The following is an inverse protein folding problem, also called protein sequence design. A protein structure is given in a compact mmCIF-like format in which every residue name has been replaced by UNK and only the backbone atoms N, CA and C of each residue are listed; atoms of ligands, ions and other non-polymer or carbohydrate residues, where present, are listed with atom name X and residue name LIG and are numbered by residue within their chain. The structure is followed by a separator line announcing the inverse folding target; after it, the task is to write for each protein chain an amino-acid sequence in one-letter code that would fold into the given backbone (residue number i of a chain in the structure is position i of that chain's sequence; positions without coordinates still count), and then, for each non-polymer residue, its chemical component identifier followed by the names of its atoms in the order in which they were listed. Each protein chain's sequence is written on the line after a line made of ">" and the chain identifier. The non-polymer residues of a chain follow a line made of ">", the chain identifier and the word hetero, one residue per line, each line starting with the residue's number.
data_IF_369999379282
#
_entry.id   IF_369999379282
#
_cell.length_a   1.000
_cell.length_b   1.000
_cell.length_c   1.000
_cell.angle_alpha   90.00
_cell.angle_beta   90.00
_cell.angle_gamma   90.00
#
_symmetry.space_group_name_H-M   'P 1'
#
loop_
_entity.id
_entity.type
_entity.pdbx_description
1 polymer ?
#
# COMPACT_ATOMS: atom_id res chain seq x y z
N UNK A 1 -0.38 -64.17 -13.51
CA UNK A 1 0.53 -62.44 -13.92
C UNK A 1 -0.33 -61.73 -14.50
N UNK A 2 -1.59 -62.33 -15.49
CA UNK A 2 -1.82 -61.30 -16.76
C UNK A 2 -2.93 -59.98 -16.14
N UNK A 3 -3.79 -60.20 -14.90
CA UNK A 3 -4.57 -59.63 -14.52
C UNK A 3 -3.71 -58.39 -13.62
N UNK A 4 -2.27 -58.79 -12.81
CA UNK A 4 -2.11 -57.53 -12.81
C UNK A 4 -1.07 -56.54 -13.54
N UNK A 5 -0.65 -56.82 -14.65
CA UNK A 5 -0.41 -56.02 -15.51
C UNK A 5 -1.38 -55.10 -15.96
N UNK A 6 -2.46 -55.72 -16.34
CA UNK A 6 -3.86 -54.87 -16.59
C UNK A 6 -4.46 -53.93 -15.69
N UNK A 7 -4.32 -54.46 -14.32
CA UNK A 7 -4.60 -53.28 -13.48
C UNK A 7 -3.54 -52.41 -13.44
N UNK A 8 -1.88 -52.57 -13.56
CA UNK A 8 -1.37 -51.57 -13.36
C UNK A 8 -1.57 -50.39 -14.82
N UNK A 9 -1.84 -50.87 -15.83
CA UNK A 9 -1.94 -50.57 -16.88
C UNK A 9 -3.13 -49.27 -16.87
N UNK A 10 -4.39 -49.80 -16.56
CA UNK A 10 -5.70 -48.74 -16.44
C UNK A 10 -5.07 -47.93 -15.46
N UNK A 11 -4.39 -47.93 -14.33
CA UNK A 11 -4.16 -47.07 -13.16
C UNK A 11 -3.15 -46.06 -14.27
N UNK A 12 -2.51 -46.57 -14.79
CA UNK A 12 -1.36 -45.75 -15.44
C UNK A 12 -2.06 -44.94 -16.24
N UNK A 13 -3.31 -45.06 -17.31
CA UNK A 13 -3.63 -44.52 -17.79
C UNK A 13 -4.82 -43.46 -17.49
N UNK A 14 -5.65 -44.10 -16.07
CA UNK A 14 -6.14 -42.61 -15.48
C UNK A 14 -5.84 -41.63 -14.78
N UNK A 15 -4.55 -41.95 -14.61
CA UNK A 15 -3.35 -40.96 -13.62
C UNK A 15 -2.92 -40.13 -14.74
N UNK A 16 -2.45 -40.76 -16.07
CA UNK A 16 -2.06 -40.01 -17.38
C UNK A 16 -3.12 -39.19 -18.06
N UNK A 17 -4.40 -39.77 -17.82
CA UNK A 17 -5.85 -38.81 -18.24
C UNK A 17 -6.04 -37.87 -17.30
N UNK A 18 -5.67 -38.13 -16.21
CA UNK A 18 -6.12 -36.83 -14.73
C UNK A 18 -4.82 -35.98 -14.86
N UNK A 19 -3.83 -36.39 -15.55
CA UNK A 19 -2.91 -35.18 -15.37
C UNK A 19 -3.16 -34.93 -16.85
N UNK A 20 -3.36 -35.55 -18.08
CA UNK A 20 -3.56 -34.55 -19.02
C UNK A 20 -4.73 -33.97 -18.84
N UNK A 21 -6.11 -33.99 -18.13
CA UNK A 21 -7.13 -33.34 -18.28
C UNK A 21 -6.84 -31.79 -17.30
N UNK A 22 -5.68 -32.07 -16.14
CA UNK A 22 -5.35 -30.59 -15.40
C UNK A 22 -4.62 -29.97 -16.05
N UNK A 23 -3.57 -30.79 -17.17
CA UNK A 23 -2.45 -29.69 -18.50
C UNK A 23 -3.72 -29.13 -18.92
N UNK A 24 -4.64 -29.75 -19.71
CA UNK A 24 -5.53 -28.87 -20.75
C UNK A 24 -6.55 -27.83 -20.63
N UNK A 25 -7.28 -28.13 -19.31
CA UNK A 25 -8.37 -27.64 -18.46
C UNK A 25 -8.25 -26.91 -17.06
N UNK A 26 -7.28 -27.81 -16.41
CA UNK A 26 -6.83 -26.50 -15.14
C UNK A 26 -6.24 -25.75 -14.98
N UNK A 27 -5.06 -25.80 -16.08
CA UNK A 27 -3.63 -24.78 -16.66
C UNK A 27 -4.63 -23.66 -16.64
N UNK A 28 -5.12 -23.13 -17.56
CA UNK A 28 -6.03 -22.02 -17.37
C UNK A 28 -7.15 -21.32 -16.99
N UNK A 29 -6.95 -22.28 -16.09
CA UNK A 29 -8.33 -21.47 -14.56
C UNK A 29 -7.58 -21.50 -13.76
N UNK A 30 -6.19 -22.13 -13.38
CA UNK A 30 -5.36 -21.94 -12.29
C UNK A 30 -4.21 -20.77 -13.20
N UNK A 31 -4.09 -20.50 -14.04
CA UNK A 31 -3.18 -19.35 -14.69
C UNK A 31 -4.20 -17.88 -14.55
N UNK A 32 -5.42 -18.19 -14.60
CA UNK A 32 -6.20 -17.17 -14.44
C UNK A 32 -6.63 -17.19 -13.50
N UNK A 33 -6.29 -17.71 -12.28
CA UNK A 33 -6.74 -18.19 -10.71
C UNK A 33 -5.47 -17.18 -9.91
N UNK A 34 -4.40 -17.43 -10.82
CA UNK A 34 -3.38 -17.03 -10.11
C UNK A 34 -2.91 -15.82 -10.74
N UNK A 35 -3.25 -15.25 -12.08
CA UNK A 35 -3.36 -13.77 -12.82
C UNK A 35 -4.26 -13.17 -11.73
N UNK A 36 -5.25 -13.57 -11.19
CA UNK A 36 -6.55 -13.19 -10.43
C UNK A 36 -5.89 -12.42 -9.02
N UNK A 37 -5.12 -13.55 -8.46
CA UNK A 37 -4.04 -13.63 -7.32
C UNK A 37 -3.20 -12.54 -7.51
N UNK A 38 -2.10 -12.62 -8.53
CA UNK A 38 -1.00 -11.91 -8.99
C UNK A 38 -1.38 -11.02 -10.09
N UNK A 39 -2.78 -10.16 -9.56
CA UNK A 39 -2.50 -9.04 -10.57
C UNK A 39 -1.59 -8.11 -9.75
N UNK A 40 -0.29 -8.15 -10.34
CA UNK A 40 0.64 -6.56 -10.40
C UNK A 40 0.03 -5.64 -10.27
N UNK A 41 -0.61 -5.18 -9.88
CA UNK A 41 -0.29 -3.92 -10.00
C UNK A 41 0.86 -3.34 -10.03
N UNK A 42 1.28 -3.03 -11.21
CA UNK A 42 2.92 -2.32 -11.17
C UNK A 42 2.98 -1.26 -10.83
N UNK A 43 3.23 -1.15 -9.27
CA UNK A 43 3.77 0.94 -8.55
C UNK A 43 5.32 0.83 -9.40
N UNK A 44 5.22 2.07 -9.56
CA UNK A 44 6.86 3.04 -10.09
C UNK A 44 7.65 2.44 -8.84
N UNK A 45 8.91 1.99 -8.97
CA UNK A 45 10.04 1.74 -8.33
C UNK A 45 10.04 3.01 -6.90
N UNK A 46 10.13 2.31 -6.44
CA UNK A 46 10.56 3.09 -5.27
C UNK A 46 11.95 2.99 -4.88
N UNK A 47 12.47 4.54 -4.19
CA UNK A 47 13.32 4.72 -4.40
C UNK A 47 13.51 5.92 -2.65
N UNK A 48 14.89 6.46 -2.31
CA UNK A 48 15.21 7.02 -1.92
C UNK A 48 15.84 8.49 -1.61
N UNK A 49 16.37 9.64 -1.65
CA UNK A 49 16.74 10.54 -1.57
C UNK A 49 17.48 11.30 -0.69
N UNK A 50 18.38 11.32 -0.37
CA UNK A 50 18.93 12.30 0.99
C UNK A 50 18.88 14.02 0.92
N UNK A 51 17.85 14.46 1.27
CA UNK A 51 18.14 16.05 1.32
C UNK A 51 19.14 16.63 2.29
N UNK A 52 19.02 18.09 2.19
CA UNK A 52 19.44 19.15 3.22
C UNK A 52 20.57 18.50 4.20
N UNK A 53 21.85 18.07 2.86
CA UNK A 53 22.70 17.55 4.00
C UNK A 53 22.87 16.27 4.93
N UNK A 54 21.99 15.05 4.68
CA UNK A 54 21.41 13.82 4.88
C UNK A 54 20.70 14.55 6.44
N UNK A 55 19.71 15.33 6.38
CA UNK A 55 18.66 15.42 7.73
C UNK A 55 17.46 15.67 7.36
N UNK A 56 17.15 15.23 5.89
CA UNK A 56 16.00 15.04 5.49
C UNK A 56 16.05 13.72 4.52
N UNK A 57 15.00 12.84 4.44
CA UNK A 57 15.07 11.73 3.25
C UNK A 57 13.34 12.20 2.65
N UNK A 58 13.98 11.79 1.06
CA UNK A 58 12.47 11.34 0.34
C UNK A 58 12.32 10.43 0.23
N UNK A 59 11.19 9.76 0.06
CA UNK A 59 10.57 8.62 -0.61
C UNK A 59 9.59 8.82 -1.47
N UNK A 60 10.39 8.14 -2.66
CA UNK A 60 9.11 8.48 -3.86
C UNK A 60 9.13 7.40 -5.13
N UNK A 61 7.53 7.28 -5.50
CA UNK A 61 7.46 6.26 -6.07
C UNK A 61 6.25 5.18 -5.53
N UNK A 62 6.27 3.88 -5.56
CA UNK A 62 5.28 2.81 -5.01
C UNK A 62 5.94 2.15 -4.30
N UNK A 63 4.95 2.21 -3.17
CA UNK A 63 4.66 1.11 -1.84
C UNK A 63 4.52 0.13 -1.96
N UNK A 64 5.67 -1.17 -2.04
CA UNK A 64 5.49 -2.56 -1.80
C UNK A 64 5.75 -3.25 -0.61
N UNK A 65 5.58 -4.24 -0.20
CA UNK A 65 6.29 -5.06 0.92
C UNK A 65 7.79 -5.14 1.05
N UNK A 66 8.05 -4.84 1.85
CA UNK A 66 9.81 -4.65 1.86
C UNK A 66 10.30 -3.59 2.03
N UNK A 67 9.22 -2.33 1.65
CA UNK A 67 9.75 -0.70 1.57
C UNK A 67 10.05 -0.70 3.06
N UNK A 68 9.76 -0.88 4.05
CA UNK A 68 9.78 -0.50 5.51
C UNK A 68 11.41 -1.02 5.16
N UNK A 69 12.27 -2.11 4.93
CA UNK A 69 13.92 -2.27 5.19
C UNK A 69 14.50 -1.54 4.34
N UNK A 70 13.77 -0.87 3.33
CA UNK A 70 14.74 0.37 2.63
C UNK A 70 14.94 1.24 3.47
N UNK A 71 13.55 2.21 3.77
CA UNK A 71 13.60 2.96 5.03
C UNK A 71 14.47 3.11 5.97
N UNK A 72 14.17 1.38 7.16
CA UNK A 72 15.32 1.31 7.93
C UNK A 72 16.71 1.57 7.39
N UNK A 73 17.21 1.39 6.48
CA UNK A 73 18.64 1.00 6.05
C UNK A 73 19.22 2.82 5.97
N UNK A 74 18.49 3.55 5.23
CA UNK A 74 18.76 4.51 5.10
C UNK A 74 18.75 5.79 6.64
N UNK A 75 17.64 5.15 7.28
CA UNK A 75 17.67 5.99 8.79
C UNK A 75 18.70 5.18 9.48
N UNK A 76 19.47 3.96 9.74
CA UNK A 76 20.20 3.83 10.53
C UNK A 76 22.03 4.15 10.04
N UNK A 77 21.28 4.62 8.59
CA UNK A 77 23.28 4.93 8.16
C UNK A 77 22.67 6.26 8.04
N UNK A 78 21.72 7.01 8.23
CA UNK A 78 21.44 8.73 8.18
C UNK A 78 20.84 9.17 9.46
N UNK A 79 21.68 8.97 10.80
CA UNK A 79 20.70 9.04 11.92
C UNK A 79 20.40 10.16 12.35
N UNK A 80 20.52 11.40 11.75
CA UNK A 80 20.21 12.86 12.07
C UNK A 80 19.21 12.95 10.73
N UNK A 81 18.63 12.17 10.11
CA UNK A 81 17.22 12.73 9.38
C UNK A 81 15.91 12.48 10.97
N UNK A 82 14.84 13.66 10.23
CA UNK A 82 13.87 13.63 11.60
C UNK A 82 12.79 14.19 10.39
N UNK A 83 13.08 14.42 9.03
CA UNK A 83 11.72 14.51 8.05
C UNK A 83 11.64 13.72 6.51
N UNK A 84 10.54 13.31 6.57
CA UNK A 84 10.37 12.53 6.02
C UNK A 84 9.58 12.97 4.88
N UNK A 85 9.85 13.84 3.28
CA UNK A 85 9.24 14.01 1.91
C UNK A 85 8.54 12.36 1.82
N UNK A 86 7.39 12.42 1.75
CA UNK A 86 6.31 11.76 0.63
C UNK A 86 6.15 12.19 -0.89
N UNK A 87 6.53 11.31 -1.82
CA UNK A 87 6.06 12.08 -2.55
C UNK A 87 5.81 10.38 -3.99
N UNK A 88 4.09 9.98 -3.47
CA UNK A 88 3.94 8.65 -3.59
C UNK A 88 2.45 8.41 -4.04
N UNK A 89 2.07 7.93 -4.86
CA UNK A 89 0.56 7.47 -5.37
C UNK A 89 0.32 6.35 -4.49
N UNK A 90 0.92 5.73 -3.22
CA UNK A 90 0.62 4.84 -2.70
C UNK A 90 1.25 3.56 -3.31
N UNK A 91 -0.01 2.22 -3.01
CA UNK A 91 0.48 1.00 -3.01
C UNK A 91 -0.02 -0.24 -2.18
N UNK A 92 0.95 -0.58 -1.44
CA UNK A 92 0.77 -2.27 -0.56
C UNK A 92 0.04 -1.82 0.74
N UNK A 93 -0.78 -1.70 0.98
CA UNK A 93 -1.37 -1.38 2.58
C UNK A 93 -0.46 -1.83 3.94
N UNK A 94 -0.12 -3.52 3.55
CA UNK A 94 0.89 -4.10 4.40
C UNK A 94 2.36 -2.85 4.39
N UNK A 95 2.92 -2.38 3.32
CA UNK A 95 3.82 -2.39 3.02
C UNK A 95 3.79 -0.57 3.75
N UNK A 96 2.75 -0.08 3.74
CA UNK A 96 2.31 1.77 4.17
C UNK A 96 2.19 1.35 5.63
N UNK A 97 1.70 -0.11 6.39
CA UNK A 97 1.62 0.21 7.75
C UNK A 97 3.57 -0.47 8.36
N UNK A 98 3.55 -0.87 7.46
CA UNK A 98 5.03 -0.54 8.33
C UNK A 98 6.27 -0.09 8.02
N UNK A 99 5.78 0.95 7.20
CA UNK A 99 6.46 2.48 6.94
C UNK A 99 6.06 3.08 7.95
N UNK A 100 4.49 3.16 8.01
CA UNK A 100 4.08 4.14 9.50
C UNK A 100 4.66 3.30 10.86
N UNK A 101 5.31 2.51 11.03
CA UNK A 101 5.47 2.02 12.05
C UNK A 101 7.13 2.49 12.45
N UNK A 102 7.94 2.27 11.40
CA UNK A 102 8.87 3.28 11.51
C UNK A 102 9.34 4.68 12.02
N UNK A 103 8.21 5.34 11.19
CA UNK A 103 7.93 6.48 11.02
C UNK A 103 7.68 6.87 12.56
N UNK A 104 6.88 6.05 13.11
CA UNK A 104 6.09 6.45 14.69
C UNK A 104 7.54 6.24 15.47
N UNK A 105 7.96 4.93 15.63
CA UNK A 105 9.24 4.50 15.87
C UNK A 105 10.35 5.77 16.13
N UNK A 106 10.34 6.03 15.25
CA UNK A 106 11.58 6.76 14.82
C UNK A 106 11.49 8.34 15.08
N UNK A 107 9.56 8.84 15.47
CA UNK A 107 9.23 9.98 15.70
C UNK A 107 10.12 11.23 15.03
N UNK A 108 9.83 10.65 13.50
CA UNK A 108 10.07 11.45 12.07
C UNK A 108 8.80 12.80 12.21
N UNK A 109 8.87 13.23 11.60
CA UNK A 109 8.16 14.12 10.72
C UNK A 109 7.85 13.97 9.58
N UNK A 110 6.67 13.91 9.20
CA UNK A 110 6.16 14.24 7.50
C UNK A 110 5.86 15.23 6.49
N UNK A 111 6.13 15.29 5.73
CA UNK A 111 6.12 16.23 4.70
C UNK A 111 5.75 16.24 3.52
N UNK A 112 4.17 16.52 2.73
CA UNK A 112 4.07 16.62 1.40
C UNK A 112 4.37 17.74 0.45
N UNK A 113 5.36 17.76 -0.38
CA UNK A 113 5.65 18.99 -1.18
C UNK A 113 4.32 19.09 -2.12
N UNK A 114 4.14 17.93 -3.31
CA UNK A 114 3.20 17.77 -4.01
C UNK A 114 2.01 16.40 -4.18
N UNK A 115 2.42 15.79 -3.96
CA UNK A 115 1.50 14.35 -3.48
C UNK A 115 1.52 13.31 -2.98
N UNK A 116 0.84 13.14 -2.19
CA UNK A 116 0.61 11.68 -1.22
C UNK A 116 -0.26 11.15 -1.19
N UNK A 117 -0.47 10.37 -2.09
CA UNK A 117 -2.10 9.54 -2.50
C UNK A 117 -2.57 7.82 -1.53
N UNK A 118 -3.62 7.70 -1.67
CA UNK A 118 -3.95 6.33 -1.20
C UNK A 118 -2.77 5.58 -0.30
N UNK A 119 -2.58 4.72 -0.39
CA UNK A 119 -1.37 4.10 0.88
C UNK A 119 -0.17 4.95 1.62
N UNK A 120 -0.23 6.00 0.63
CA UNK A 120 1.19 6.39 1.01
C UNK A 120 0.49 7.80 2.04
N UNK A 121 -1.06 7.75 2.35
CA UNK A 121 -1.32 8.63 3.19
C UNK A 121 -1.91 7.90 4.92
N UNK A 122 -1.34 6.56 4.94
CA UNK A 122 -1.44 5.98 5.91
C UNK A 122 -0.18 6.31 6.50
N UNK A 123 1.19 6.50 5.96
CA UNK A 123 2.66 6.71 6.11
C UNK A 123 2.72 8.28 6.88
N UNK A 124 1.64 9.12 5.52
CA UNK A 124 1.96 10.30 5.99
C UNK A 124 0.96 10.30 7.35
N UNK A 125 0.19 9.91 7.87
CA UNK A 125 -0.44 10.16 9.71
C UNK A 125 0.31 9.50 10.66
N UNK A 126 1.21 8.81 10.17
CA UNK A 126 2.04 8.62 11.31
C UNK A 126 3.07 9.40 11.97
N UNK A 127 3.53 10.69 11.52
CA UNK A 127 4.26 11.82 11.17
C UNK A 127 3.92 12.55 12.66
N UNK A 128 4.80 12.69 13.37
CA UNK A 128 4.30 13.63 14.24
C UNK A 128 3.84 15.29 14.15
N UNK A 129 4.62 15.93 13.30
CA UNK A 129 4.17 16.71 12.69
C UNK A 129 4.42 16.60 11.07
N UNK A 130 2.71 16.93 10.75
CA UNK A 130 2.64 16.33 9.55
C UNK A 130 2.52 17.92 8.63
N UNK A 131 3.40 17.71 8.12
CA UNK A 131 3.73 19.52 7.19
C UNK A 131 3.14 19.32 5.79
N UNK A 132 2.86 19.79 5.04
CA UNK A 132 2.16 20.09 3.56
C UNK A 132 2.90 21.47 3.00
N UNK A 133 3.28 21.23 1.73
CA UNK A 133 3.08 22.65 1.12
C UNK A 133 1.86 23.20 0.64
N UNK A 134 2.05 24.36 0.16
CA UNK A 134 0.66 25.25 -0.48
C UNK A 134 0.44 24.35 -1.34
N UNK A 135 1.01 24.10 -2.22
CA UNK A 135 0.66 23.24 -3.32
C UNK A 135 0.56 21.72 -3.20
N UNK A 136 0.78 21.21 -1.82
CA UNK A 136 0.79 19.98 -1.70
C UNK A 136 -1.07 19.06 -1.74
N UNK A 137 -0.86 18.13 -1.91
CA UNK A 137 -2.30 17.26 -2.18
C UNK A 137 -1.43 15.92 -1.56
N UNK A 138 -3.20 15.67 -0.43
CA UNK A 138 -3.56 14.53 0.09
C UNK A 138 -4.58 13.66 -0.58
N UNK A 139 -4.54 12.53 -1.21
CA UNK A 139 -5.01 11.96 -1.65
C UNK A 139 -5.88 10.27 -1.34
N UNK A 140 -7.31 10.90 -1.16
CA UNK A 140 -7.67 9.66 -0.41
C UNK A 140 -8.81 8.58 -1.23
N UNK A 141 -9.16 7.70 -0.73
CA UNK A 141 -10.12 6.69 -1.07
C UNK A 141 -10.05 5.13 -0.74
N UNK A 142 -11.22 4.65 -0.57
CA UNK A 142 -11.73 3.41 -0.19
C UNK A 142 -10.41 2.03 -0.45
N UNK A 143 -9.75 1.15 0.17
CA UNK A 143 -8.96 0.10 0.32
C UNK A 143 -9.91 -0.73 -0.60
N UNK A 144 -8.94 -1.10 -2.08
CA UNK A 144 -9.11 -2.30 -3.05
C UNK A 144 -8.39 -3.23 -3.44
N UNK A 145 -8.36 -3.87 -4.12
CA UNK A 145 -7.67 -4.86 -4.63
C UNK A 145 -7.82 -4.71 -6.44
N UNK A 146 -6.38 -4.63 -7.10
CA UNK A 146 -6.51 -4.59 -8.54
C UNK A 146 -7.13 -3.62 -9.03
N UNK A 147 -7.23 -2.22 -8.52
CA UNK A 147 -7.62 -0.85 -8.77
C UNK A 147 -9.59 -1.31 -8.74
N UNK A 148 -9.73 -2.61 -8.44
CA UNK A 148 -11.33 -1.97 -8.12
C UNK A 148 -12.30 -2.03 -6.34
N UNK A 149 -13.30 -1.63 -6.59
CA UNK A 149 -13.53 -1.32 -5.14
C UNK A 149 -14.01 -2.55 -5.01
N UNK A 150 -13.42 -3.37 -3.21
CA UNK A 150 -13.71 -4.38 -2.93
C UNK A 150 -15.02 -4.05 -1.74
N UNK A 151 -15.95 -3.40 -1.61
CA UNK A 151 -16.77 -3.18 -0.97
C UNK A 151 -17.40 -4.36 0.02
N UNK A 152 -16.11 -5.82 -0.41
CA UNK A 152 -16.83 -6.89 0.46
C UNK A 152 -15.27 -7.51 1.16
N UNK A 153 -14.44 -6.47 0.95
CA UNK A 153 -13.02 -6.71 1.49
C UNK A 153 -13.17 -6.11 3.25
N UNK A 154 -13.34 -6.84 3.87
CA UNK A 154 -13.72 -6.58 4.94
C UNK A 154 -12.50 -6.42 5.67
N UNK A 155 -11.42 -7.56 5.61
CA UNK A 155 -9.99 -6.78 6.05
C UNK A 155 -8.87 -5.63 5.78
N UNK A 156 -9.31 -5.39 4.33
CA UNK A 156 -8.78 -4.05 4.07
C UNK A 156 -8.81 -2.57 4.90
N UNK A 157 -10.46 -2.34 4.37
CA UNK A 157 -11.20 -1.75 5.25
C UNK A 157 -11.19 -1.49 6.58
N UNK A 158 -10.95 -2.99 7.11
CA UNK A 158 -10.72 -2.53 8.81
C UNK A 158 -9.11 -2.12 8.79
N UNK A 159 -8.55 -2.89 8.32
CA UNK A 159 -7.03 -2.47 8.11
C UNK A 159 -6.92 -0.77 8.00
N UNK A 160 -7.41 -0.13 7.19
CA UNK A 160 -7.38 1.34 6.81
C UNK A 160 -7.96 1.90 7.96
N UNK A 161 -9.40 1.30 8.89
CA UNK A 161 -9.92 2.31 9.38
C UNK A 161 -8.88 1.44 10.58
N UNK A 162 -8.49 0.84 11.30
CA UNK A 162 -7.66 1.14 11.83
C UNK A 162 -6.63 2.33 12.20
N UNK A 163 -5.81 2.17 10.96
CA UNK A 163 -4.59 3.00 10.62
C UNK A 163 -5.14 4.66 10.67
N UNK A 164 -6.30 4.85 10.58
CA UNK A 164 -6.88 6.29 10.42
C UNK A 164 -7.56 6.65 11.40
N UNK A 165 -7.81 5.56 12.62
CA UNK A 165 -8.48 5.65 13.88
C UNK A 165 -7.37 6.23 14.76
N UNK A 166 -6.61 5.53 14.93
CA UNK A 166 -5.40 5.60 15.43
C UNK A 166 -4.19 6.65 15.37
N UNK A 167 -4.82 7.47 14.15
CA UNK A 167 -4.29 8.88 13.80
C UNK A 167 -5.09 9.86 14.30
N UNK A 168 -5.94 9.40 15.18
CA UNK A 168 -7.09 10.21 15.14
C UNK A 168 -7.44 11.26 14.53
N UNK A 169 -7.91 10.17 13.03
CA UNK A 169 -8.60 11.33 12.39
C UNK A 169 -10.19 11.00 12.51
N UNK A 170 -11.32 11.98 12.15
CA UNK A 170 -12.59 12.61 13.29
C UNK A 170 -13.04 11.37 12.23
N UNK A 171 -14.27 10.76 12.61
CA UNK A 171 -15.58 9.91 12.24
C UNK A 171 -16.04 10.55 10.63
N UNK A 172 -16.08 11.82 10.66
CA UNK A 172 -17.18 12.31 9.13
C UNK A 172 -16.06 12.26 8.09
N UNK A 173 -14.55 12.45 8.46
CA UNK A 173 -13.63 12.60 7.69
C UNK A 173 -13.34 10.75 6.94
N UNK A 174 -13.06 9.92 7.76
CA UNK A 174 -12.70 8.61 7.51
C UNK A 174 -14.16 7.74 6.63
N UNK A 175 -15.59 8.33 7.09
CA UNK A 175 -16.75 8.04 6.56
C UNK A 175 -16.65 8.70 4.98
N UNK A 176 -15.93 9.65 4.43
CA UNK A 176 -15.98 9.92 2.93
C UNK A 176 -14.68 9.60 2.78
N UNK A 177 -13.69 9.02 2.95
CA UNK A 177 -12.87 8.07 2.33
C UNK A 177 -13.10 7.00 2.16
N UNK A 178 -14.25 6.35 3.14
CA UNK A 178 -14.61 5.03 3.29
C UNK A 178 -15.55 5.02 1.98
N UNK A 179 -16.14 6.21 1.46
CA UNK A 179 -17.48 6.29 0.58
C UNK A 179 -17.01 6.72 -0.73
N UNK A 180 -15.07 7.27 -0.45
CA UNK A 180 -14.77 7.26 -2.36
C UNK A 180 -14.53 5.99 -3.01
N UNK A 181 -14.91 5.42 -4.12
CA UNK A 181 -14.64 4.44 -4.64
C UNK A 181 -13.15 4.27 -4.68
N UNK A 182 -11.97 3.04 -5.44
CA UNK A 182 -10.88 2.68 -5.09
C UNK A 182 -10.06 3.27 -6.39
N UNK A 183 -11.30 3.27 -7.36
CA UNK A 183 -11.45 3.58 -8.76
C UNK A 183 -10.98 5.45 -8.92
N UNK A 184 -11.50 5.85 -8.09
CA UNK A 184 -11.82 7.87 -7.91
C UNK A 184 -11.15 7.75 -6.93
N UNK A 185 -10.47 9.47 -6.38
CA UNK A 185 -9.64 10.15 -5.30
C UNK A 185 -10.54 11.57 -5.08
N UNK A 186 -10.24 11.02 -3.87
CA UNK A 186 -11.23 12.75 -3.07
C UNK A 186 -9.24 13.37 -2.79
N UNK A 187 -9.33 14.90 -2.82
CA UNK A 187 -8.31 15.68 -2.25
C UNK A 187 -9.30 16.59 -2.19
N UNK A 188 -9.29 16.24 -0.30
CA UNK A 188 -9.81 17.72 0.32
C UNK A 188 -8.82 18.67 0.30
N UNK A 189 -9.30 19.95 0.40
CA UNK A 189 -8.77 21.79 0.25
C UNK A 189 -8.15 21.58 1.69
N UNK A 190 -7.18 22.30 1.89
CA UNK A 190 -6.25 22.65 3.47
C UNK A 190 -7.17 23.18 4.76
N UNK A 191 -8.29 23.40 4.30
CA UNK A 191 -9.23 23.70 5.67
C UNK A 191 -10.11 22.53 5.78
N UNK A 192 -10.23 21.64 5.30
CA UNK A 192 -10.50 20.52 5.55
C UNK A 192 -9.74 19.50 6.30
N UNK A 193 -8.88 19.86 5.70
CA UNK A 193 -7.32 18.77 6.21
C UNK A 193 -6.74 19.54 7.65
N UNK A 194 -6.94 20.25 7.48
CA UNK A 194 -7.36 21.11 9.75
C UNK A 194 -7.84 21.35 10.06
N UNK A 195 -9.11 21.46 9.62
CA UNK A 195 -10.25 20.69 10.48
C UNK A 195 -10.26 18.99 10.93
N UNK A 196 -10.31 18.42 9.70
CA UNK A 196 -9.82 16.74 10.31
C UNK A 196 -8.51 16.42 11.12
N UNK A 197 -7.87 17.45 11.00
CA UNK A 197 -6.70 17.23 12.23
C UNK A 197 -5.67 16.42 11.00
N UNK A 198 -5.94 16.37 10.22
CA UNK A 198 -4.84 15.82 9.03
C UNK A 198 -3.56 16.50 9.25
N UNK A 199 -3.41 17.40 8.76
CA UNK A 199 -2.22 18.22 8.56
C UNK A 199 -2.46 19.23 9.88
N UNK A 200 -0.37 19.39 10.63
CA UNK A 200 -0.79 20.22 11.60
C UNK A 200 0.07 21.78 11.04
N UNK A 201 0.80 21.62 9.69
CA UNK A 201 1.19 23.44 9.39
C UNK A 201 1.34 22.88 7.89
N UNK A 202 0.73 24.05 7.68
CA UNK A 202 1.20 24.31 5.71
C UNK A 202 2.40 25.11 5.80
N UNK A 203 3.35 24.85 5.06
CA UNK A 203 4.74 25.45 4.79
C UNK A 203 4.83 26.21 3.61
N UNK A 204 5.41 26.98 3.19
CA UNK A 204 5.84 28.03 1.92
C UNK A 204 6.94 27.24 1.77
N UNK A 205 6.71 26.46 0.06
CA UNK A 205 7.85 25.46 -0.43
C UNK A 205 9.00 26.42 -1.62
#
# INVERSE_FOLDING_TARGET
>A
MLWANVAKAIIIISTIGYIINISTTGIPVLKESYSLITQHQEYPELHFRLLNNETELELYGGIEVGSEKQLEAQLDAHPNIKLLHLHSIGGRMLGAIRLAGIVKQRKLDTYVKERCASACTVVYLAGVNRLIGENGELAFHAAGIGGTSTHNNEALSSSLKTQYINAGVPKWFLEKVLATPNEDLWIPDHNDLRKAKIITQVVNS
#
